data_IF_282134373043
#
_entry.id   IF_282134373043
#
_cell.length_a   1.000
_cell.length_b   1.000
_cell.length_c   1.000
_cell.angle_alpha   90.00
_cell.angle_beta   90.00
_cell.angle_gamma   90.00
#
_symmetry.space_group_name_H-M   'P 1'
#
loop_
_entity.id
_entity.type
_entity.pdbx_description
1 polymer ?
#
# COMPACT_ATOMS: atom_id res chain seq x y z
N UNK A 1 16.77 -28.12 -25.53
CA UNK A 1 17.17 -28.56 -24.58
C UNK A 1 16.29 -27.49 -23.59
N UNK A 2 14.72 -27.87 -23.65
CA UNK A 2 14.20 -26.93 -22.60
C UNK A 2 14.10 -27.35 -21.07
N UNK A 3 14.68 -26.15 -20.66
CA UNK A 3 14.52 -26.58 -19.21
C UNK A 3 13.59 -24.92 -18.62
N UNK A 4 12.77 -25.03 -18.70
CA UNK A 4 11.51 -24.05 -17.83
C UNK A 4 11.58 -24.20 -16.74
N UNK A 5 11.86 -23.69 -16.47
CA UNK A 5 12.51 -22.73 -15.18
C UNK A 5 11.27 -21.71 -14.49
N UNK A 6 10.28 -21.50 -14.69
CA UNK A 6 9.29 -20.92 -14.47
C UNK A 6 8.91 -20.71 -12.70
N UNK A 7 9.72 -20.80 -11.73
CA UNK A 7 9.28 -21.10 -10.23
C UNK A 7 9.22 -20.06 -9.62
N UNK A 8 9.76 -18.78 -10.07
CA UNK A 8 10.45 -17.88 -9.27
C UNK A 8 9.15 -16.27 -8.76
N UNK A 9 7.97 -16.93 -9.20
CA UNK A 9 6.50 -15.95 -8.71
C UNK A 9 5.71 -16.21 -7.93
N UNK A 10 5.56 -16.07 -6.51
CA UNK A 10 4.71 -16.34 -5.80
C UNK A 10 3.81 -15.16 -5.37
N UNK A 11 2.78 -15.38 -5.85
CA UNK A 11 1.59 -14.25 -4.94
C UNK A 11 1.43 -14.51 -3.29
N UNK A 12 1.38 -13.44 -2.66
CA UNK A 12 1.37 -13.66 -0.93
C UNK A 12 -0.15 -13.09 -0.38
N UNK A 13 -0.77 -13.33 0.78
CA UNK A 13 -1.62 -12.99 1.55
C UNK A 13 -0.90 -12.01 2.35
N UNK A 14 0.32 -12.07 2.69
CA UNK A 14 0.74 -10.87 3.56
C UNK A 14 2.58 -11.16 3.84
N UNK A 15 3.19 -10.45 4.08
CA UNK A 15 4.47 -9.84 4.82
C UNK A 15 4.78 -8.88 5.46
N UNK A 16 6.10 -9.21 6.24
CA UNK A 16 6.80 -8.86 6.99
C UNK A 16 7.40 -8.11 6.79
N UNK A 17 7.41 -6.53 6.96
CA UNK A 17 8.28 -5.25 6.16
C UNK A 17 8.74 -4.46 7.84
N UNK A 18 10.10 -4.06 7.68
CA UNK A 18 10.40 -3.52 8.98
C UNK A 18 9.50 -3.64 10.12
N UNK A 19 9.74 -4.77 10.62
CA UNK A 19 8.80 -5.17 12.01
C UNK A 19 7.57 -4.85 11.53
N UNK A 20 6.38 -4.73 10.58
CA UNK A 20 4.94 -4.46 10.33
C UNK A 20 4.65 -5.43 9.28
N UNK A 21 3.36 -5.91 9.83
CA UNK A 21 2.59 -6.77 8.49
C UNK A 21 1.99 -5.53 7.68
N UNK A 22 2.23 -5.83 6.43
CA UNK A 22 1.50 -5.50 5.27
C UNK A 22 0.82 -6.54 4.79
N UNK A 23 -0.60 -6.75 3.93
CA UNK A 23 -1.27 -7.37 4.06
C UNK A 23 -2.31 -6.95 2.89
N UNK A 24 -2.99 -8.17 2.44
CA UNK A 24 -3.85 -7.53 1.15
C UNK A 24 -5.53 -7.49 1.90
N UNK A 25 -5.29 -7.72 3.10
CA UNK A 25 -6.55 -7.85 4.05
C UNK A 25 -6.48 -7.09 4.71
N UNK A 26 -7.80 -6.43 5.68
CA UNK A 26 -7.85 -5.04 6.98
C UNK A 26 -7.25 -5.87 7.89
N UNK A 27 -6.90 -5.07 8.95
CA UNK A 27 -6.07 -3.65 8.56
C UNK A 27 -5.23 -3.41 7.66
N UNK A 28 -4.24 -3.89 7.75
CA UNK A 28 -3.27 -4.24 6.83
C UNK A 28 -2.85 -3.55 5.99
N UNK A 29 -3.73 -2.74 4.33
CA UNK A 29 -3.57 -2.98 3.25
C UNK A 29 -3.41 -1.56 2.90
N UNK A 30 -3.54 -0.97 3.50
CA UNK A 30 -3.08 0.74 2.68
C UNK A 30 -1.65 1.24 3.26
N UNK A 31 -0.91 1.26 2.53
CA UNK A 31 0.74 2.06 2.59
C UNK A 31 0.87 3.41 2.20
N UNK A 32 1.70 3.76 2.56
CA UNK A 32 2.49 5.01 2.09
C UNK A 32 3.52 5.11 1.92
N UNK A 33 3.70 5.63 -0.09
CA UNK A 33 5.11 5.23 -0.62
C UNK A 33 5.98 6.58 -0.07
N UNK A 34 7.22 6.58 -0.58
CA UNK A 34 8.35 7.53 -0.32
C UNK A 34 8.04 8.86 -1.68
N UNK A 35 7.16 8.38 -2.54
CA UNK A 35 6.77 9.76 -3.12
C UNK A 35 5.25 10.33 -2.91
N UNK A 36 5.10 9.97 -1.81
CA UNK A 36 4.23 10.64 -0.88
C UNK A 36 2.71 10.14 -1.10
N UNK A 37 2.40 8.99 -2.31
CA UNK A 37 0.93 8.16 -2.55
C UNK A 37 0.43 7.32 -1.55
N UNK A 38 -1.03 7.57 -0.70
CA UNK A 38 -1.35 6.61 -0.90
C UNK A 38 -2.11 5.49 -1.11
N UNK A 39 -1.66 4.09 -1.27
CA UNK A 39 -2.37 2.83 -1.88
C UNK A 39 -2.84 2.07 -1.23
N UNK A 40 -3.49 1.59 -1.77
CA UNK A 40 -4.28 0.31 -1.08
C UNK A 40 -3.94 -0.59 -2.01
N UNK A 41 -3.03 -2.04 -1.26
CA UNK A 41 -2.61 -3.36 -1.72
C UNK A 41 -3.97 -4.52 -2.16
N UNK A 42 -3.69 -4.44 -3.43
CA UNK A 42 -4.54 -5.43 -3.76
C UNK A 42 -3.47 -6.92 -3.61
N UNK A 43 -2.53 -6.91 -4.11
CA UNK A 43 -2.20 -7.98 -4.39
C UNK A 43 -0.53 -7.72 -3.83
N UNK A 44 -0.02 -9.21 -3.22
CA UNK A 44 1.32 -8.94 -2.99
C UNK A 44 2.37 -10.00 -3.85
N UNK A 45 3.52 -9.66 -5.08
CA UNK A 45 3.76 -10.18 -5.51
C UNK A 45 5.22 -10.52 -5.35
N UNK A 46 6.02 -12.00 -5.00
CA UNK A 46 7.58 -12.38 -4.83
C UNK A 46 8.01 -12.39 -6.64
N UNK A 47 8.95 -12.06 -6.81
CA UNK A 47 9.47 -11.89 -8.41
C UNK A 47 10.78 -11.97 -8.05
N UNK A 48 11.46 -13.48 -7.62
CA UNK A 48 12.92 -13.89 -7.39
C UNK A 48 13.36 -13.04 -6.23
N UNK A 49 14.29 -11.93 -5.98
CA UNK A 49 15.00 -11.34 -4.89
C UNK A 49 14.36 -9.87 -4.89
N UNK A 50 12.62 -9.47 -5.11
CA UNK A 50 12.34 -8.21 -5.55
C UNK A 50 10.61 -9.00 -5.05
N UNK A 51 10.39 -7.74 -4.01
CA UNK A 51 8.27 -7.78 -3.55
C UNK A 51 8.19 -7.10 -3.97
N UNK A 52 6.87 -6.67 -4.94
CA UNK A 52 6.11 -5.71 -5.30
C UNK A 52 4.99 -5.93 -4.98
N UNK A 53 4.24 -4.81 -4.26
CA UNK A 53 2.95 -4.53 -4.00
C UNK A 53 2.31 -3.87 -4.88
N UNK A 54 1.14 -4.68 -5.53
CA UNK A 54 0.58 -3.91 -6.95
C UNK A 54 -0.81 -3.62 -6.26
N UNK A 55 -1.44 -2.46 -6.48
CA UNK A 55 -2.68 -1.75 -5.62
C UNK A 55 -3.13 -0.32 -6.65
N UNK A 56 -4.28 0.27 -6.12
CA UNK A 56 -4.26 1.77 -6.70
C UNK A 56 -4.12 2.62 -5.88
N UNK A 57 -3.52 3.47 -6.70
CA UNK A 57 -3.53 4.69 -5.43
C UNK A 57 -5.10 5.49 -5.28
N UNK A 58 -5.15 6.24 -3.80
CA UNK A 58 -6.04 7.07 -3.80
C UNK A 58 -5.71 8.50 -4.48
N UNK A 59 -6.91 9.31 -5.40
CA UNK A 59 -5.89 10.68 -5.95
C UNK A 59 -6.48 11.47 -4.90
N UNK A 60 -7.33 11.51 -4.34
CA UNK A 60 -7.39 12.40 -3.40
C UNK A 60 -6.95 11.62 -1.86
N UNK A 61 -6.57 12.93 -1.62
CA UNK A 61 -5.95 12.72 -0.44
C UNK A 61 -5.67 14.30 0.54
N UNK A 62 -6.21 14.73 1.29
CA UNK A 62 -6.88 16.21 2.40
C UNK A 62 -7.09 15.79 3.93
N UNK A 63 -6.62 16.93 3.99
CA UNK A 63 -6.94 17.02 5.82
C UNK A 63 -7.78 16.75 5.76
N UNK A 64 -8.19 16.34 7.63
CA UNK A 64 -9.64 16.17 8.11
C UNK A 64 -9.84 17.88 9.05
N UNK A 65 -9.34 17.86 9.09
CA UNK A 65 -8.78 19.19 10.12
C UNK A 65 -7.54 19.87 9.83
N UNK A 66 -8.08 21.35 9.62
CA UNK A 66 -6.47 22.72 9.96
C UNK A 66 -6.65 23.29 11.26
N UNK A 67 -6.82 23.26 11.81
CA UNK A 67 -6.75 23.59 13.64
C UNK A 67 -7.13 22.56 14.35
N UNK A 68 -5.90 22.10 15.41
CA UNK A 68 -4.56 23.11 15.75
C UNK A 68 -3.67 23.22 14.40
N UNK A 69 -3.42 22.32 13.72
CA UNK A 69 -2.65 22.31 12.37
C UNK A 69 -3.60 21.02 11.76
N UNK A 70 -2.50 21.10 10.75
CA UNK A 70 -3.28 20.00 9.46
C UNK A 70 -3.24 18.77 9.62
N UNK A 71 -4.09 18.53 9.91
CA UNK A 71 -4.17 16.47 10.30
C UNK A 71 -3.26 15.78 9.65
N UNK A 72 -2.80 15.99 8.21
CA UNK A 72 -1.89 15.29 7.88
C UNK A 72 -0.40 15.67 8.66
N UNK A 73 0.00 16.93 9.12
CA UNK A 73 1.62 16.53 9.76
C UNK A 73 1.39 15.86 10.83
N UNK A 74 0.07 15.42 11.73
CA UNK A 74 0.21 14.00 12.96
C UNK A 74 -0.94 12.63 12.22
N UNK A 75 -0.19 12.55 10.94
CA UNK A 75 -0.70 10.94 10.09
C UNK A 75 -2.29 11.17 10.14
N UNK A 76 -3.15 12.13 10.26
CA UNK A 76 -4.63 11.72 9.74
C UNK A 76 -5.08 12.38 8.52
N UNK A 77 -5.58 11.89 7.51
CA UNK A 77 -5.97 12.13 6.34
C UNK A 77 -7.35 11.22 5.89
N UNK A 78 -7.58 12.43 5.29
CA UNK A 78 -9.57 11.90 4.62
C UNK A 78 -8.67 11.05 2.89
N UNK A 79 -9.38 10.44 2.95
CA UNK A 79 -8.96 9.61 1.34
C UNK A 79 -10.36 9.55 0.75
N UNK A 80 -10.12 9.97 -0.62
CA UNK A 80 -11.08 10.17 -1.87
C UNK A 80 -11.54 8.92 -2.56
N UNK A 81 -11.48 8.71 -3.94
CA UNK A 81 -11.86 8.07 -4.72
C UNK A 81 -9.73 6.88 -5.22
N UNK A 82 -10.28 6.01 -5.69
CA UNK A 82 -8.90 5.58 -6.06
C UNK A 82 -8.46 5.27 -7.14
N UNK A 83 -7.26 5.43 -7.89
CA UNK A 83 -7.18 5.24 -9.12
C UNK A 83 -7.99 4.23 -10.16
N UNK A 84 -7.74 4.20 -11.22
CA UNK A 84 -8.91 3.52 -11.99
C UNK A 84 -7.45 1.97 -12.64
N UNK A 85 -6.57 2.25 -12.77
CA UNK A 85 -5.60 1.80 -13.19
C UNK A 85 -4.64 1.26 -11.87
N UNK A 86 -4.25 0.20 -11.64
CA UNK A 86 -3.55 -0.87 -10.52
C UNK A 86 -2.00 -0.48 -11.27
N UNK A 87 -1.32 -0.23 -10.35
CA UNK A 87 0.25 -0.55 -10.56
C UNK A 87 1.24 -0.75 -9.25
N UNK A 88 2.20 -1.18 -10.12
CA UNK A 88 3.05 -2.22 -9.25
C UNK A 88 4.08 -1.25 -8.28
N UNK A 89 4.29 -1.47 -7.08
CA UNK A 89 5.18 -0.16 -6.13
C UNK A 89 6.15 -1.44 -5.57
N UNK A 90 7.49 -0.83 -5.82
CA UNK A 90 8.42 -2.01 -4.95
C UNK A 90 8.61 -2.02 -3.66
N UNK A 91 8.80 -3.09 -3.02
CA UNK A 91 8.21 -3.14 -0.85
C UNK A 91 9.52 -1.98 -0.82
N UNK A 92 10.20 -2.24 -1.59
CA UNK A 92 11.48 -0.95 -0.54
C UNK A 92 10.86 0.47 -0.66
N UNK A 93 10.16 0.83 -1.51
CA UNK A 93 9.69 1.90 -2.02
C UNK A 93 8.35 3.09 -0.68
N UNK A 94 8.58 1.80 -0.01
CA UNK A 94 7.26 1.77 1.37
C UNK A 94 7.72 2.39 2.34
N UNK A 95 7.25 3.54 2.94
CA UNK A 95 7.99 4.25 3.82
C UNK A 95 6.95 3.99 4.92
N UNK A 96 5.56 3.77 4.83
CA UNK A 96 5.09 3.37 6.05
C UNK A 96 3.88 2.81 5.89
N UNK A 97 3.11 2.17 6.94
CA UNK A 97 1.66 1.72 6.85
C UNK A 97 1.00 2.20 7.31
N UNK A 98 -0.41 1.98 6.81
CA UNK A 98 -1.51 3.28 7.29
C UNK A 98 -2.62 2.26 8.10
N UNK A 99 -3.42 2.92 8.70
CA UNK A 99 -4.81 1.98 8.81
C UNK A 99 -5.47 2.81 8.50
N UNK A 100 -7.13 2.01 7.49
CA UNK A 100 -8.33 2.73 7.05
C UNK A 100 -9.16 2.91 8.08
N UNK A 101 -9.77 3.73 8.46
CA UNK A 101 -10.94 3.37 9.43
C UNK A 101 -12.18 3.92 8.09
N UNK A 102 -13.42 3.18 8.18
CA UNK A 102 -14.57 3.58 8.10
C UNK A 102 -15.58 4.72 8.73
N UNK A 103 -16.01 5.80 8.13
CA UNK A 103 -16.89 6.59 9.03
C UNK A 103 -18.26 5.36 8.77
N UNK A 104 -18.65 5.10 10.04
CA UNK A 104 -19.79 4.72 10.45
C UNK A 104 -20.60 6.08 10.45
N UNK A 105 -21.72 5.96 9.82
CA UNK A 105 -22.84 7.43 9.69
C UNK A 105 -24.16 6.60 10.30
#
# INVERSE_FOLDING_TARGET
MNSDMHEDEADLEDIIFRGVTLSIKKPDYIVKTDSGHIVQIMKIRKQQNSVFLLGYRFKDVTDVFQYPCSSSKVGIMKLGRLSESQKGYCLENISRKCVFFLKQL
#
